data_IF_932075727670
#
_entry.id   IF_932075727670
#
_cell.length_a   1.000
_cell.length_b   1.000
_cell.length_c   1.000
_cell.angle_alpha   90.00
_cell.angle_beta   90.00
_cell.angle_gamma   90.00
#
_symmetry.space_group_name_H-M   'P 1'
#
loop_
_entity.id
_entity.type
_entity.pdbx_description
1 polymer ?
#
# COMPACT_ATOMS: atom_id res chain seq x y z
N UNK A 1 -25.17 23.69 41.11
CA UNK A 1 -26.25 23.05 42.41
C UNK A 1 -26.11 21.64 42.63
N UNK A 2 -25.86 21.25 43.74
CA UNK A 2 -25.04 20.56 44.03
C UNK A 2 -26.23 19.46 43.89
N UNK A 3 -26.49 18.07 42.88
CA UNK A 3 -27.96 17.46 43.13
C UNK A 3 -28.16 16.78 44.50
N UNK A 4 -29.48 16.95 44.22
CA UNK A 4 -29.99 16.13 45.75
C UNK A 4 -29.52 14.60 45.70
N UNK A 5 -29.95 14.18 47.31
CA UNK A 5 -29.88 13.28 47.49
C UNK A 5 -30.72 11.45 47.43
N UNK A 6 -30.15 11.24 46.43
CA UNK A 6 -31.36 9.85 45.92
C UNK A 6 -30.79 9.27 44.39
N UNK A 7 -30.53 10.24 43.57
CA UNK A 7 -30.15 10.19 42.28
C UNK A 7 -28.91 9.28 42.13
N UNK A 8 -29.34 7.83 40.97
CA UNK A 8 -27.95 6.98 41.25
C UNK A 8 -27.53 7.39 40.50
N UNK A 9 -26.42 7.76 40.59
CA UNK A 9 -25.15 8.25 39.69
C UNK A 9 -24.72 7.21 38.64
N UNK A 10 -24.84 7.77 36.96
CA UNK A 10 -25.27 7.35 36.17
C UNK A 10 -23.32 7.17 35.93
N UNK A 11 -22.63 5.89 36.30
CA UNK A 11 -21.19 5.80 35.68
C UNK A 11 -21.32 4.64 34.85
N UNK A 12 -20.30 4.57 34.39
CA UNK A 12 -19.61 3.20 33.24
C UNK A 12 -18.90 2.44 34.64
N UNK A 13 -18.96 1.05 34.33
CA UNK A 13 -18.06 0.10 35.51
C UNK A 13 -16.65 0.29 35.15
N UNK A 14 -16.20 0.71 34.33
CA UNK A 14 -14.38 0.98 34.65
C UNK A 14 -14.32 2.24 35.38
N UNK A 15 -15.17 3.26 35.09
CA UNK A 15 -15.03 4.30 35.61
C UNK A 15 -15.46 4.37 37.21
N UNK A 16 -15.93 3.56 37.68
CA UNK A 16 -16.65 3.13 39.11
C UNK A 16 -15.29 2.83 39.84
N UNK A 17 -14.82 1.63 38.80
CA UNK A 17 -13.45 0.98 39.58
C UNK A 17 -12.24 1.52 39.86
N UNK A 18 -12.21 2.44 38.83
CA UNK A 18 -11.38 3.56 38.93
C UNK A 18 -11.25 5.06 40.08
N UNK A 19 -12.83 5.29 39.56
CA UNK A 19 -12.90 6.40 41.05
C UNK A 19 -12.48 5.80 42.60
N UNK A 20 -13.30 4.53 42.95
CA UNK A 20 -12.90 3.78 43.83
C UNK A 20 -11.52 3.55 43.71
N UNK A 21 -10.61 2.93 43.37
CA UNK A 21 -8.89 3.25 43.38
C UNK A 21 -8.03 4.45 43.54
N UNK A 22 -9.08 5.81 42.81
CA UNK A 22 -8.13 6.72 42.84
C UNK A 22 -8.90 7.68 43.91
N UNK A 23 -9.89 7.09 44.66
CA UNK A 23 -10.44 7.92 45.87
C UNK A 23 -11.52 9.34 45.57
N UNK A 24 -11.54 9.23 44.30
CA UNK A 24 -12.82 9.92 43.40
C UNK A 24 -14.05 10.47 43.85
N UNK A 25 -14.70 11.32 44.39
CA UNK A 25 -16.33 11.22 44.57
C UNK A 25 -17.05 11.70 43.00
N UNK A 26 -17.68 10.12 42.64
CA UNK A 26 -18.00 10.74 41.86
C UNK A 26 -19.60 11.54 41.79
N UNK A 27 -20.30 11.95 42.66
CA UNK A 27 -20.91 12.80 42.90
C UNK A 27 -20.80 14.40 42.45
N UNK A 28 -19.49 14.46 42.15
CA UNK A 28 -19.03 15.91 41.73
C UNK A 28 -18.61 16.02 40.52
N UNK A 29 -18.81 14.87 39.48
CA UNK A 29 -18.10 14.83 38.10
C UNK A 29 -19.61 14.82 37.71
N UNK A 30 -19.68 16.00 36.58
CA UNK A 30 -20.16 15.97 35.11
C UNK A 30 -20.03 15.26 34.35
N UNK A 31 -20.83 13.85 33.92
CA UNK A 31 -20.58 13.15 32.95
C UNK A 31 -20.20 13.29 31.35
N UNK A 32 -19.25 13.07 30.18
CA UNK A 32 -19.96 13.48 29.45
C UNK A 32 -19.85 12.32 28.64
N UNK A 33 -20.05 11.08 28.83
CA UNK A 33 -20.44 10.27 28.12
C UNK A 33 -21.98 10.35 27.48
N UNK A 34 -22.51 9.28 26.62
CA UNK A 34 -23.89 8.92 26.26
C UNK A 34 -25.07 9.18 27.00
N UNK A 35 -26.15 9.87 27.33
CA UNK A 35 -27.14 10.16 28.34
C UNK A 35 -26.57 10.52 29.76
N UNK A 36 -25.60 11.54 29.45
CA UNK A 36 -24.95 11.77 31.04
C UNK A 36 -23.80 11.14 31.69
N UNK A 37 -23.57 9.59 31.38
CA UNK A 37 -22.75 8.71 31.70
C UNK A 37 -21.43 9.54 32.41
N UNK A 38 -21.00 9.09 33.40
CA UNK A 38 -19.66 9.60 33.65
C UNK A 38 -18.47 8.11 33.24
N UNK A 39 -17.54 8.70 32.28
CA UNK A 39 -16.88 7.85 31.64
C UNK A 39 -15.18 7.63 32.37
N UNK A 40 -14.56 7.22 31.67
CA UNK A 40 -13.29 7.85 32.12
C UNK A 40 -12.22 8.72 32.22
N UNK A 41 -12.52 9.05 31.15
CA UNK A 41 -12.20 10.82 30.45
C UNK A 41 -12.26 11.80 31.67
N UNK A 42 -13.27 11.84 32.25
CA UNK A 42 -13.93 12.19 33.29
C UNK A 42 -12.89 12.66 34.29
N UNK A 43 -12.85 11.37 34.83
CA UNK A 43 -11.89 11.25 36.10
C UNK A 43 -10.37 11.78 36.13
N UNK A 44 -9.93 11.80 35.31
CA UNK A 44 -8.74 12.81 34.48
C UNK A 44 -8.77 14.48 35.01
N UNK A 45 -10.39 15.07 34.73
CA UNK A 45 -10.11 16.37 34.78
C UNK A 45 -10.59 16.73 36.32
N UNK A 46 -10.84 15.79 37.19
CA UNK A 46 -10.89 15.83 38.57
C UNK A 46 -9.51 15.97 39.74
N UNK A 47 -8.55 15.76 39.15
CA UNK A 47 -7.20 14.93 39.45
C UNK A 47 -6.46 16.43 39.38
N UNK A 48 -7.27 17.37 38.32
CA UNK A 48 -5.92 18.52 38.11
C UNK A 48 -6.58 19.51 39.27
N UNK A 49 -7.64 19.69 40.09
CA UNK A 49 -7.89 21.12 41.00
C UNK A 49 -6.90 20.83 42.32
N UNK A 50 -5.98 21.61 42.42
CA UNK A 50 -5.32 22.22 42.86
C UNK A 50 -4.37 23.12 42.99
N UNK A 51 -5.19 24.48 43.34
CA UNK A 51 -4.08 25.32 43.77
C UNK A 51 -2.91 26.36 42.15
N UNK A 52 -3.41 27.11 41.50
CA UNK A 52 -2.53 28.23 40.39
C UNK A 52 -1.75 28.69 41.39
N UNK A 53 -0.59 28.89 41.63
CA UNK A 53 0.60 29.99 41.58
C UNK A 53 0.94 31.02 40.79
N UNK A 54 1.14 32.05 40.60
CA UNK A 54 1.59 32.87 38.91
C UNK A 54 3.01 32.27 38.98
N UNK A 55 3.57 31.46 37.75
CA UNK A 55 4.30 31.59 37.47
C UNK A 55 5.20 31.64 36.25
N UNK A 56 5.86 32.34 36.26
CA UNK A 56 6.66 33.41 35.23
C UNK A 56 6.32 32.20 33.50
N UNK A 57 5.95 32.83 32.71
CA UNK A 57 5.41 32.62 30.96
C UNK A 57 7.39 32.21 30.60
N UNK A 58 7.27 30.87 30.55
CA UNK A 58 8.22 30.32 29.29
C UNK A 58 7.37 30.61 28.06
N UNK A 59 8.64 30.58 26.77
CA UNK A 59 7.73 30.85 25.64
C UNK A 59 7.44 30.12 25.40
N UNK A 60 6.30 30.08 24.18
CA UNK A 60 5.47 29.22 23.90
C UNK A 60 6.40 28.19 22.89
N UNK A 61 5.94 26.50 23.33
CA UNK A 61 6.47 26.08 21.80
C UNK A 61 6.27 26.87 20.55
N UNK A 62 6.61 26.95 19.84
CA UNK A 62 6.31 27.58 18.02
C UNK A 62 5.81 26.25 17.72
N UNK A 63 4.49 26.52 17.29
CA UNK A 63 3.85 25.44 16.73
C UNK A 63 4.50 25.32 15.36
N UNK A 64 4.68 23.66 15.14
CA UNK A 64 5.63 23.29 13.99
C UNK A 64 4.17 23.42 13.01
N UNK A 65 4.42 24.12 11.69
CA UNK A 65 4.23 24.24 10.76
C UNK A 65 2.89 23.18 10.42
N UNK A 66 1.40 23.38 10.63
CA UNK A 66 0.25 22.82 10.32
C UNK A 66 0.12 22.30 8.73
N UNK A 67 0.79 20.84 8.81
CA UNK A 67 0.35 20.34 7.45
C UNK A 67 -0.53 21.19 6.60
N UNK A 68 -0.22 21.90 5.41
CA UNK A 68 -0.74 22.51 4.75
C UNK A 68 -2.11 21.81 4.57
N UNK A 69 -3.23 21.89 4.91
CA UNK A 69 -4.69 21.21 3.99
C UNK A 69 -4.80 21.55 2.72
N UNK A 70 -4.42 20.40 1.94
CA UNK A 70 -4.72 20.39 0.89
C UNK A 70 -6.29 21.23 0.54
N UNK A 71 -5.73 22.60 -0.31
CA UNK A 71 -7.06 23.43 -0.69
C UNK A 71 -7.92 22.78 -1.12
N UNK A 72 -8.99 22.68 -0.78
CA UNK A 72 -10.62 22.45 -2.05
C UNK A 72 -10.10 22.28 -3.68
N UNK A 73 -9.87 20.83 -4.17
CA UNK A 73 -9.62 20.96 -5.36
C UNK A 73 -11.09 21.84 -6.09
N UNK A 74 -10.32 22.98 -7.09
CA UNK A 74 -11.50 24.17 -7.36
C UNK A 74 -12.31 22.94 -8.43
N UNK A 75 -13.83 22.97 -8.55
CA UNK A 75 -14.14 22.46 -9.69
C UNK A 75 -14.12 22.55 -10.95
N UNK A 76 -13.79 21.64 -11.90
CA UNK A 76 -13.25 21.87 -13.28
C UNK A 76 -14.30 22.57 -13.70
N UNK A 77 -13.94 23.84 -14.89
CA UNK A 77 -15.29 24.35 -15.72
C UNK A 77 -14.49 24.64 -17.03
N UNK A 78 -15.24 23.98 -17.74
CA UNK A 78 -15.41 24.27 -19.56
C UNK A 78 -16.32 24.58 -20.29
N UNK A 79 -16.20 25.53 -21.54
CA UNK A 79 -17.43 25.65 -22.38
C UNK A 79 -17.60 24.56 -23.22
N UNK A 80 -16.35 23.77 -23.18
CA UNK A 80 -16.66 23.21 -24.39
C UNK A 80 -17.78 21.46 -23.84
N UNK A 81 -18.52 21.10 -24.59
CA UNK A 81 -19.15 19.95 -24.95
C UNK A 81 -18.51 18.67 -24.42
N UNK A 82 -18.64 18.14 -22.91
CA UNK A 82 -18.05 17.45 -22.64
C UNK A 82 -18.94 16.39 -21.90
N UNK A 83 -18.76 15.12 -21.51
CA UNK A 83 -19.24 14.56 -20.53
C UNK A 83 -18.51 14.05 -19.70
N UNK A 84 -18.74 14.05 -18.28
CA UNK A 84 -18.80 14.00 -16.90
C UNK A 84 -18.96 12.53 -16.96
N UNK A 85 -17.76 11.40 -16.76
CA UNK A 85 -17.75 9.90 -16.47
C UNK A 85 -17.11 9.56 -15.44
N UNK A 86 -18.00 9.09 -14.15
CA UNK A 86 -16.97 8.95 -13.04
C UNK A 86 -16.13 7.32 -13.01
N UNK A 87 -14.87 7.90 -12.20
CA UNK A 87 -13.97 6.58 -11.92
C UNK A 87 -14.46 5.77 -11.34
N UNK A 88 -13.91 4.83 -12.20
CA UNK A 88 -14.11 3.60 -10.66
C UNK A 88 -13.05 3.40 -10.03
N UNK A 89 -13.56 2.68 -9.21
CA UNK A 89 -12.21 2.77 -7.52
C UNK A 89 -10.87 1.74 -8.35
N UNK A 90 -10.83 1.09 -8.72
CA UNK A 90 -9.74 0.42 -9.57
C UNK A 90 -8.98 1.97 -10.26
N UNK A 91 -9.81 2.52 -11.14
CA UNK A 91 -8.86 4.09 -11.66
C UNK A 91 -8.89 4.76 -10.69
N UNK A 92 -9.26 4.79 -9.56
CA UNK A 92 -9.07 6.08 -8.28
C UNK A 92 -8.20 5.35 -7.68
N UNK A 93 -7.71 4.28 -7.50
CA UNK A 93 -6.62 3.97 -6.81
C UNK A 93 -4.85 3.86 -7.73
N UNK A 94 -5.39 3.21 -9.04
CA UNK A 94 -4.23 3.40 -9.82
C UNK A 94 -3.52 5.02 -9.87
N UNK A 95 -4.37 6.17 -10.17
CA UNK A 95 -4.17 7.43 -10.34
C UNK A 95 -3.68 7.85 -8.83
N UNK A 96 -3.78 7.92 -7.56
CA UNK A 96 -3.49 7.85 -6.10
C UNK A 96 -2.17 7.46 -6.11
N UNK A 97 -2.01 6.43 -6.49
CA UNK A 97 -0.77 5.24 -6.14
C UNK A 97 0.60 5.64 -7.41
N UNK A 98 0.35 6.15 -8.50
CA UNK A 98 1.06 6.55 -9.23
C UNK A 98 1.38 8.02 -8.65
N UNK A 99 0.29 8.78 -8.76
CA UNK A 99 0.86 10.38 -8.04
C UNK A 99 1.69 10.37 -7.29
N UNK A 100 1.25 9.67 -6.04
CA UNK A 100 2.31 9.45 -4.73
C UNK A 100 3.73 8.48 -5.37
N UNK A 101 3.65 7.78 -5.98
CA UNK A 101 5.24 6.95 -6.28
C UNK A 101 5.96 8.25 -7.44
N UNK A 102 5.29 8.78 -8.08
CA UNK A 102 6.03 9.80 -8.93
C UNK A 102 6.29 11.23 -8.28
N UNK A 103 5.70 11.53 -7.05
CA UNK A 103 5.96 12.36 -6.03
C UNK A 103 7.59 12.01 -5.27
N UNK A 104 7.17 11.12 -4.82
CA UNK A 104 7.54 10.31 -3.23
C UNK A 104 8.94 9.53 -3.51
N UNK A 105 9.09 9.14 -4.76
CA UNK A 105 9.91 7.84 -5.70
C UNK A 105 11.04 8.53 -6.31
N UNK A 106 12.23 8.91 -6.30
CA UNK A 106 13.25 9.22 -7.26
C UNK A 106 13.63 8.43 -8.75
N UNK A 107 12.93 8.89 -9.87
CA UNK A 107 13.29 8.28 -10.71
C UNK A 107 13.98 8.79 -11.61
N UNK A 108 14.66 7.45 -12.54
CA UNK A 108 15.75 7.73 -13.91
C UNK A 108 14.99 6.81 -14.62
N UNK A 109 15.50 6.74 -15.96
CA UNK A 109 15.40 6.12 -16.69
C UNK A 109 16.68 6.31 -18.05
N UNK A 110 16.70 4.51 -18.27
CA UNK A 110 17.12 4.26 -19.26
C UNK A 110 17.01 3.55 -20.38
N UNK A 111 17.37 3.81 -21.66
CA UNK A 111 17.11 2.92 -22.88
C UNK A 111 18.20 2.30 -23.02
N UNK A 112 17.96 1.27 -24.10
CA UNK A 112 19.04 -0.15 -24.31
C UNK A 112 18.43 -0.67 -25.69
N UNK A 113 19.10 -0.75 -26.42
CA UNK A 113 18.61 -1.37 -27.34
C UNK A 113 19.22 -2.63 -27.30
N UNK A 114 18.48 -4.24 -27.41
CA UNK A 114 19.06 -5.48 -27.26
C UNK A 114 18.80 -6.60 -28.50
N UNK A 115 20.14 -6.79 -29.15
CA UNK A 115 19.56 -8.16 -30.20
C UNK A 115 18.89 -8.92 -29.72
N UNK A 116 18.08 -9.67 -30.04
CA UNK A 116 17.13 -11.00 -29.11
C UNK A 116 16.70 -12.54 -30.45
N UNK A 117 18.11 -12.02 -31.35
CA UNK A 117 18.11 -13.11 -32.86
C UNK A 117 18.43 -14.81 -32.08
N UNK A 118 19.50 -14.28 -31.39
CA UNK A 118 20.00 -15.15 -30.81
C UNK A 118 19.32 -16.42 -29.36
N UNK A 119 18.59 -15.03 -28.66
CA UNK A 119 17.25 -15.44 -27.83
C UNK A 119 15.77 -16.46 -28.40
N UNK A 120 15.91 -15.64 -29.38
CA UNK A 120 14.71 -16.35 -30.44
C UNK A 120 15.12 -17.36 -31.11
N UNK A 121 16.06 -18.02 -31.49
CA UNK A 121 16.44 -18.82 -32.01
C UNK A 121 16.73 -20.41 -31.07
N UNK A 122 17.14 -19.94 -29.88
CA UNK A 122 17.88 -20.39 -28.43
C UNK A 122 15.79 -21.27 -28.29
N UNK A 123 14.94 -20.03 -28.16
CA UNK A 123 13.55 -20.34 -27.76
C UNK A 123 12.86 -21.29 -28.78
N UNK A 124 13.00 -21.75 -30.28
CA UNK A 124 13.16 -22.47 -31.28
C UNK A 124 13.27 -23.71 -30.60
N UNK A 125 14.77 -23.93 -30.31
CA UNK A 125 14.86 -24.90 -29.82
C UNK A 125 14.42 -25.57 -28.74
N UNK A 126 14.18 -24.76 -27.39
CA UNK A 126 13.83 -25.10 -26.29
C UNK A 126 12.03 -25.70 -26.34
N UNK A 127 11.87 -24.71 -27.19
CA UNK A 127 10.12 -25.84 -27.31
C UNK A 127 10.10 -26.59 -28.35
N UNK A 128 10.81 -26.85 -29.37
CA UNK A 128 11.35 -28.33 -29.47
C UNK A 128 11.12 -29.61 -28.96
N UNK A 129 12.20 -29.38 -27.88
CA UNK A 129 12.27 -30.13 -27.12
C UNK A 129 11.10 -30.56 -26.13
N UNK A 130 10.72 -29.33 -26.27
CA UNK A 130 9.28 -29.43 -24.71
C UNK A 130 7.86 -29.82 -25.48
N UNK A 131 7.97 -29.96 -26.64
CA UNK A 131 6.73 -30.46 -27.60
C UNK A 131 6.02 -31.57 -26.65
N UNK A 132 6.79 -32.37 -26.27
CA UNK A 132 6.48 -33.95 -25.73
C UNK A 132 5.68 -34.04 -24.46
N UNK A 133 6.27 -32.37 -23.85
CA UNK A 133 5.48 -32.47 -22.50
C UNK A 133 4.60 -30.98 -22.40
N UNK A 134 3.96 -30.77 -23.61
CA UNK A 134 2.97 -29.55 -23.92
C UNK A 134 3.18 -28.38 -23.21
N UNK A 135 4.46 -28.04 -23.11
CA UNK A 135 5.30 -26.58 -22.90
C UNK A 135 5.78 -26.13 -23.67
N UNK A 136 5.38 -24.74 -23.86
CA UNK A 136 5.82 -23.90 -24.58
C UNK A 136 5.94 -22.19 -24.47
N UNK A 137 7.04 -22.21 -24.33
CA UNK A 137 7.88 -20.82 -23.57
C UNK A 137 7.63 -19.93 -24.81
N UNK A 138 6.78 -18.51 -24.26
CA UNK A 138 6.74 -17.47 -24.91
C UNK A 138 8.39 -16.39 -24.62
N UNK A 139 8.65 -15.26 -25.11
CA UNK A 139 9.83 -14.30 -25.28
C UNK A 139 9.62 -13.82 -23.90
N UNK A 140 8.58 -13.60 -23.03
CA UNK A 140 8.38 -12.78 -21.87
C UNK A 140 8.94 -14.29 -20.75
N UNK A 141 8.79 -15.35 -20.77
CA UNK A 141 8.96 -16.24 -19.96
C UNK A 141 10.78 -16.10 -19.95
N UNK A 142 11.27 -16.17 -20.77
CA UNK A 142 13.00 -15.44 -20.94
C UNK A 142 13.64 -14.76 -20.51
N UNK A 143 12.31 -13.34 -20.70
CA UNK A 143 12.94 -12.27 -20.50
C UNK A 143 12.77 -12.15 -18.79
N UNK A 144 11.48 -12.31 -18.18
CA UNK A 144 11.26 -13.02 -16.31
C UNK A 144 12.74 -13.47 -15.57
N UNK A 145 13.08 -14.67 -16.68
CA UNK A 145 14.28 -15.80 -15.67
C UNK A 145 15.51 -14.23 -16.23
N UNK A 146 15.68 -13.95 -17.84
CA UNK A 146 17.36 -13.13 -17.87
C UNK A 146 17.23 -11.79 -16.60
N UNK A 147 15.59 -10.94 -16.51
CA UNK A 147 15.84 -10.58 -15.35
C UNK A 147 16.10 -10.58 -14.06
N UNK A 148 15.71 -11.43 -13.26
CA UNK A 148 15.43 -12.31 -12.08
C UNK A 148 17.38 -12.69 -11.92
N UNK A 149 18.11 -13.44 -12.95
CA UNK A 149 19.19 -13.58 -13.04
C UNK A 149 19.83 -12.09 -12.82
N UNK A 150 19.70 -11.29 -14.01
CA UNK A 150 20.29 -10.10 -13.38
C UNK A 150 20.12 -9.23 -12.58
N UNK A 151 19.33 -9.27 -11.66
CA UNK A 151 18.80 -8.48 -9.61
C UNK A 151 19.63 -9.65 -9.40
N UNK A 152 19.89 -10.61 -9.39
CA UNK A 152 21.10 -10.97 -8.38
C UNK A 152 22.42 -11.10 -8.92
N UNK A 153 22.93 -11.47 -10.18
CA UNK A 153 23.96 -10.23 -9.92
C UNK A 153 24.68 -9.02 -9.87
N UNK A 154 23.55 -8.27 -9.70
CA UNK A 154 23.58 -7.12 -9.29
C UNK A 154 22.34 -6.52 -8.29
N UNK A 155 22.89 -6.65 -7.01
CA UNK A 155 21.95 -6.88 -6.01
C UNK A 155 22.00 -5.82 -5.92
N UNK A 156 22.96 -4.41 -5.91
CA UNK A 156 22.26 -3.09 -5.68
C UNK A 156 20.93 -2.07 -6.61
N UNK A 157 20.82 -3.56 -7.50
CA UNK A 157 19.79 -2.88 -8.58
C UNK A 157 18.13 -3.80 -7.96
N UNK A 158 18.42 -4.91 -7.00
CA UNK A 158 17.00 -5.42 -6.55
C UNK A 158 17.07 -4.71 -4.59
N UNK A 159 16.58 -3.67 -5.41
CA UNK A 159 15.85 -2.81 -4.01
C UNK A 159 14.93 -1.85 -4.30
N UNK A 160 14.26 -1.33 -2.70
CA UNK A 160 13.49 -0.70 -2.51
C UNK A 160 13.73 0.31 -1.53
N UNK A 161 13.10 2.18 -2.34
CA UNK A 161 13.85 3.20 -1.70
C UNK A 161 11.98 3.14 -0.56
N UNK A 162 12.74 3.43 0.09
CA UNK A 162 11.93 4.26 1.13
C UNK A 162 12.54 5.52 1.86
N UNK A 163 11.63 6.53 2.92
CA UNK A 163 12.10 7.86 2.78
C UNK A 163 13.75 7.57 3.69
N UNK A 164 13.98 6.77 4.50
CA UNK A 164 15.24 6.72 5.17
C UNK A 164 16.71 5.71 4.93
N UNK A 165 16.25 4.55 4.30
CA UNK A 165 16.68 3.48 4.07
C UNK A 165 16.11 2.64 2.79
N UNK A 166 17.45 2.10 1.95
CA UNK A 166 17.06 1.11 0.75
C UNK A 166 17.18 0.05 1.24
N UNK A 167 16.05 -0.73 1.26
CA UNK A 167 15.52 -2.24 1.53
C UNK A 167 16.14 -3.02 0.25
N UNK A 168 17.47 -3.89 0.65
CA UNK A 168 18.06 -4.65 -0.39
C UNK A 168 17.17 -6.28 -0.49
N UNK A 169 17.08 -6.64 -1.22
CA UNK A 169 16.00 -8.39 -1.90
C UNK A 169 17.54 -8.63 -1.75
N UNK A 170 17.00 -10.00 -1.50
CA UNK A 170 18.13 -11.41 -1.63
C UNK A 170 17.32 -12.77 -2.33
N UNK A 171 16.44 -12.16 -3.02
CA UNK A 171 15.90 -12.99 -3.88
C UNK A 171 15.23 -11.69 -5.03
N UNK A 172 14.87 -12.77 -6.23
CA UNK A 172 14.42 -11.59 -7.34
C UNK A 172 12.49 -12.20 -7.07
N UNK A 173 11.84 -11.56 -7.08
CA UNK A 173 9.94 -11.89 -6.97
C UNK A 173 9.62 -10.95 -8.33
N UNK A 174 9.67 -11.51 -9.74
CA UNK A 174 8.92 -10.44 -10.96
C UNK A 174 7.92 -10.25 -10.76
N UNK A 175 7.39 -9.01 -11.01
CA UNK A 175 5.64 -8.88 -11.44
C UNK A 175 5.38 -8.49 -12.54
N UNK A 176 4.76 -9.50 -13.56
CA UNK A 176 4.34 -9.28 -14.41
C UNK A 176 2.97 -8.51 -15.11
N UNK A 177 3.29 -7.49 -15.48
CA UNK A 177 2.20 -6.86 -16.04
C UNK A 177 1.35 -7.73 -17.15
N UNK A 178 -0.07 -8.02 -16.51
CA UNK A 178 -1.19 -8.31 -17.24
C UNK A 178 -2.48 -8.09 -17.59
N UNK A 179 -3.02 -7.48 -18.55
CA UNK A 179 -4.00 -6.86 -18.90
C UNK A 179 -5.20 -7.86 -18.96
N UNK A 180 -6.17 -6.60 -17.84
CA UNK A 180 -7.38 -7.55 -18.02
C UNK A 180 -8.91 -6.20 -17.78
N UNK A 181 -10.06 -6.71 -18.48
CA UNK A 181 -11.39 -5.98 -18.09
C UNK A 181 -10.76 -4.60 -17.03
N UNK A 182 -11.27 -3.60 -17.79
CA UNK A 182 -11.32 -2.17 -16.72
C UNK A 182 -9.91 -1.83 -16.33
N UNK A 183 -8.43 -2.71 -16.64
CA UNK A 183 -7.41 -1.99 -15.88
C UNK A 183 -6.28 -3.27 -16.63
N UNK A 184 -5.00 -2.91 -15.39
CA UNK A 184 -3.75 -4.11 -15.54
C UNK A 184 -3.65 -4.34 -13.93
N UNK A 185 -3.14 -5.67 -13.72
CA UNK A 185 -2.69 -6.39 -12.51
C UNK A 185 -1.53 -7.15 -12.75
N UNK A 186 -0.06 -6.94 -12.12
CA UNK A 186 0.52 -7.36 -12.20
C UNK A 186 1.16 -8.86 -11.15
N UNK A 187 0.51 -10.02 -11.35
CA UNK A 187 0.99 -11.31 -11.06
C UNK A 187 2.42 -11.26 -10.47
N UNK A 188 3.00 -12.04 -9.23
CA UNK A 188 4.23 -11.69 -9.18
C UNK A 188 5.03 -13.49 -9.71
N UNK A 189 5.79 -14.06 -9.90
CA UNK A 189 6.77 -14.81 -10.11
C UNK A 189 7.85 -14.99 -9.26
N UNK A 190 7.31 -15.73 -7.70
CA UNK A 190 8.29 -15.54 -6.45
C UNK A 190 9.60 -16.24 -7.28
N UNK A 191 11.13 -15.98 -6.19
CA UNK A 191 11.95 -16.16 -6.35
C UNK A 191 12.49 -16.73 -8.34
N UNK A 192 12.12 -15.89 -8.76
CA UNK A 192 12.20 -16.61 -10.46
C UNK A 192 13.62 -17.04 -10.89
N UNK A 193 14.62 -16.87 -9.61
CA UNK A 193 16.42 -16.85 -10.50
C UNK A 193 16.73 -18.67 -10.11
N UNK A 194 15.52 -18.71 -9.12
CA UNK A 194 15.70 -20.06 -8.81
C UNK A 194 15.15 -20.86 -9.91
N UNK A 195 14.20 -20.81 -10.34
CA UNK A 195 13.24 -21.74 -11.03
C UNK A 195 13.83 -21.75 -12.80
N UNK A 196 13.45 -23.06 -13.09
CA UNK A 196 13.44 -23.05 -14.82
C UNK A 196 12.48 -22.29 -15.55
N UNK A 197 12.98 -22.48 -16.74
CA UNK A 197 11.99 -21.21 -17.36
C UNK A 197 10.62 -22.10 -18.21
N UNK A 198 10.77 -23.29 -17.88
CA UNK A 198 9.48 -24.15 -18.41
C UNK A 198 8.38 -23.62 -16.92
N UNK A 199 9.26 -23.62 -15.46
CA UNK A 199 8.27 -23.93 -14.66
C UNK A 199 7.86 -22.43 -14.84
N UNK A 200 8.39 -21.27 -14.36
CA UNK A 200 8.37 -19.82 -14.71
C UNK A 200 6.69 -20.21 -15.81
N UNK A 201 7.21 -20.54 -17.22
CA UNK A 201 5.84 -20.30 -18.06
C UNK A 201 4.83 -20.85 -17.49
N UNK A 202 4.59 -21.71 -17.06
CA UNK A 202 3.55 -22.70 -16.41
C UNK A 202 2.58 -21.61 -15.37
N UNK A 203 3.86 -21.44 -14.16
CA UNK A 203 3.46 -20.61 -13.41
C UNK A 203 2.62 -18.96 -13.62
N UNK A 204 3.36 -18.43 -14.38
CA UNK A 204 3.00 -17.22 -15.30
C UNK A 204 1.55 -17.52 -16.01
N UNK A 205 1.39 -18.32 -16.88
CA UNK A 205 -0.16 -18.88 -17.62
C UNK A 205 -0.89 -18.99 -16.68
N UNK A 206 -0.64 -19.97 -15.71
CA UNK A 206 -1.95 -19.91 -14.80
C UNK A 206 -2.28 -18.62 -13.62
N UNK A 207 -1.01 -18.04 -13.28
CA UNK A 207 -1.25 -16.36 -12.52
C UNK A 207 -1.92 -15.83 -13.41
N UNK A 208 -1.53 -15.53 -14.74
CA UNK A 208 -2.10 -14.66 -16.09
C UNK A 208 -4.37 -15.01 -16.45
N UNK A 209 -4.11 -16.52 -16.00
CA UNK A 209 -5.10 -17.10 -16.54
C UNK A 209 -6.36 -16.60 -15.22
N UNK A 210 -5.96 -17.01 -13.75
CA UNK A 210 -6.63 -16.45 -12.61
C UNK A 210 -6.57 -15.19 -12.23
N UNK A 211 -5.63 -14.00 -12.81
CA UNK A 211 -5.65 -13.03 -13.10
C UNK A 211 -6.73 -12.10 -13.85
N UNK A 212 -7.20 -12.90 -15.00
CA UNK A 212 -8.31 -12.77 -16.24
C UNK A 212 -9.79 -12.82 -15.40
N UNK A 213 -9.99 -13.48 -15.10
CA UNK A 213 -10.99 -14.65 -14.26
C UNK A 213 -11.28 -13.13 -12.57
N UNK A 214 -10.13 -12.87 -12.47
CA UNK A 214 -10.21 -11.95 -10.89
C UNK A 214 -10.22 -12.80 -9.80
N UNK A 215 -9.61 -13.54 -9.72
CA UNK A 215 -9.43 -14.59 -8.59
C UNK A 215 -8.06 -14.81 -8.09
N UNK A 216 -7.15 -13.70 -8.41
CA UNK A 216 -5.93 -13.36 -7.77
C UNK A 216 -6.01 -13.11 -6.27
N UNK A 217 -4.89 -13.97 -5.71
CA UNK A 217 -5.45 -13.30 -3.58
C UNK A 217 -4.46 -11.89 -3.77
N UNK A 218 -4.35 -11.21 -3.03
CA UNK A 218 -3.77 -10.18 -2.50
C UNK A 218 -1.98 -10.41 -2.66
N UNK A 219 -1.43 -11.27 -2.11
CA UNK A 219 -0.42 -11.70 -1.82
C UNK A 219 0.69 -12.37 -3.40
N UNK A 220 -0.24 -12.79 -4.09
CA UNK A 220 0.13 -13.42 -5.90
C UNK A 220 0.45 -11.52 -6.74
N UNK A 221 -0.08 -10.48 -6.10
CA UNK A 221 -0.03 -9.67 -6.71
C UNK A 221 0.53 -8.03 -6.01
N UNK A 222 1.22 -8.52 -4.78
CA UNK A 222 1.48 -7.41 -3.93
C UNK A 222 2.61 -8.36 -3.52
N UNK A 223 3.99 -7.05 -3.17
CA UNK A 223 4.90 -7.03 -2.78
C UNK A 223 6.47 -7.91 -3.63
N UNK A 224 6.40 -7.66 -5.14
CA UNK A 224 7.41 -8.09 -5.97
C UNK A 224 8.43 -7.04 -5.84
N UNK A 225 9.57 -7.66 -6.25
CA UNK A 225 10.68 -6.77 -6.06
C UNK A 225 11.46 -6.18 -7.13
N UNK A 226 10.49 -6.33 -8.38
CA UNK A 226 10.69 -5.64 -9.75
C UNK A 226 9.58 -5.94 -10.85
N UNK A 227 9.13 -5.79 -11.62
CA UNK A 227 8.24 -5.23 -12.64
C UNK A 227 8.88 -5.59 -14.46
N UNK A 228 8.19 -6.65 -15.11
CA UNK A 228 8.30 -6.70 -15.83
C UNK A 228 6.98 -6.31 -17.21
N UNK A 229 7.03 -5.34 -17.82
CA UNK A 229 6.01 -4.69 -18.93
C UNK A 229 6.19 -5.10 -20.32
N UNK A 230 5.84 -6.07 -21.41
CA UNK A 230 5.94 -6.01 -22.55
C UNK A 230 5.33 -5.42 -23.24
N UNK A 231 5.14 -4.53 -24.01
CA UNK A 231 4.38 -4.06 -24.64
C UNK A 231 4.55 -4.10 -26.50
N UNK A 232 5.40 -5.24 -26.64
CA UNK A 232 5.59 -5.81 -27.88
C UNK A 232 4.59 -6.31 -28.94
N UNK A 233 3.12 -6.90 -28.05
CA UNK A 233 2.06 -6.94 -28.10
C UNK A 233 1.34 -6.46 -28.77
N UNK A 234 1.36 -5.10 -28.47
CA UNK A 234 0.76 -3.58 -29.19
C UNK A 234 1.23 -2.77 -30.72
N UNK A 235 2.36 -3.81 -30.55
CA UNK A 235 2.64 -2.40 -31.87
C UNK A 235 3.90 -1.85 -31.65
#
# INVERSE_FOLDING_TARGET
MPKAEGERIKASPLARKLAEAQGIDLSTLQGSGPGGRIVRADLGKAAGGAAAQPQAQAPAPVAAPAAAAAAPAQPFSTDIPHEAVKLSNMRKTIARRLSEAKRDIPHIYLTVDVRLDALLKLRGKLNAGLAARGVKLSVNDLLIKALAVALEAVPECNVSFTSDQLIMYKRADIAVAVSIPGGLITPIVTDAASKSVSKISQEIGELANRAKEGKLQPHEYQGGTASLSNMGMFG
#
